data_IF_120154082705
#
_entry.id   IF_120154082705
#
_cell.length_a   1.000
_cell.length_b   1.000
_cell.length_c   1.000
_cell.angle_alpha   90.00
_cell.angle_beta   90.00
_cell.angle_gamma   90.00
#
_symmetry.space_group_name_H-M   'P 1'
#
loop_
_entity.id
_entity.type
_entity.pdbx_description
1 polymer ?
#
# COMPACT_ATOMS: atom_id res chain seq x y z
N UNK A 1 44.86 -78.62 -46.79
CA UNK A 1 44.46 -80.03 -46.37
C UNK A 1 44.88 -80.02 -44.75
N UNK A 2 45.80 -79.10 -44.52
CA UNK A 2 46.29 -79.26 -43.03
C UNK A 2 45.43 -78.40 -41.84
N UNK A 3 44.43 -77.40 -42.55
CA UNK A 3 43.65 -76.77 -41.28
C UNK A 3 42.63 -77.39 -41.07
N UNK A 4 42.12 -78.60 -41.95
CA UNK A 4 41.02 -79.40 -41.52
C UNK A 4 41.59 -80.72 -40.72
N UNK A 5 42.79 -80.75 -41.00
CA UNK A 5 43.09 -81.99 -40.00
C UNK A 5 43.24 -81.46 -37.97
N UNK A 6 43.68 -79.77 -38.21
CA UNK A 6 43.58 -79.38 -36.76
C UNK A 6 42.24 -78.86 -36.07
N UNK A 7 41.36 -79.00 -37.18
CA UNK A 7 39.62 -78.41 -36.92
C UNK A 7 39.16 -79.70 -35.39
N UNK A 8 39.77 -81.18 -36.39
CA UNK A 8 39.03 -82.37 -35.97
C UNK A 8 39.79 -82.93 -35.10
N UNK A 9 40.89 -82.30 -34.62
CA UNK A 9 42.02 -83.19 -33.51
C UNK A 9 41.92 -82.34 -32.12
N UNK A 10 41.46 -84.22 -31.10
CA UNK A 10 41.52 -83.64 -29.70
C UNK A 10 41.86 -82.75 -29.28
N UNK A 11 43.29 -82.37 -29.32
CA UNK A 11 43.60 -80.94 -29.12
C UNK A 11 42.96 -79.59 -29.29
N UNK A 12 42.04 -79.21 -30.24
CA UNK A 12 41.33 -77.95 -31.05
C UNK A 12 40.94 -78.18 -30.12
N UNK A 13 39.73 -79.08 -29.76
CA UNK A 13 38.29 -79.28 -29.19
C UNK A 13 38.43 -78.98 -27.56
N UNK A 14 39.92 -79.42 -27.19
CA UNK A 14 39.93 -79.67 -25.78
C UNK A 14 40.35 -77.75 -25.40
N UNK A 15 40.96 -77.26 -26.31
CA UNK A 15 41.97 -75.57 -26.64
C UNK A 15 39.99 -75.27 -26.68
N UNK A 16 39.49 -75.34 -27.27
CA UNK A 16 38.21 -74.56 -27.69
C UNK A 16 37.15 -74.76 -26.20
N UNK A 17 36.97 -75.69 -25.61
CA UNK A 17 36.62 -75.81 -24.11
C UNK A 17 36.78 -75.44 -23.37
N UNK A 18 38.57 -75.31 -23.19
CA UNK A 18 38.89 -74.55 -22.51
C UNK A 18 38.69 -72.84 -22.19
N UNK A 19 38.36 -72.42 -23.80
CA UNK A 19 38.55 -70.78 -24.27
C UNK A 19 37.22 -70.30 -23.81
N UNK A 20 36.00 -71.38 -23.95
CA UNK A 20 34.81 -71.25 -23.60
C UNK A 20 34.75 -70.87 -22.54
N UNK A 21 35.19 -72.32 -21.34
CA UNK A 21 35.41 -72.34 -20.05
C UNK A 21 35.97 -70.25 -19.75
N UNK A 22 36.71 -70.15 -19.89
CA UNK A 22 37.47 -69.18 -19.56
C UNK A 22 36.81 -67.59 -20.00
N UNK A 23 36.17 -67.53 -21.19
CA UNK A 23 34.81 -66.61 -21.55
C UNK A 23 33.63 -66.85 -20.59
N UNK A 24 33.49 -68.24 -20.38
CA UNK A 24 32.02 -67.87 -19.51
C UNK A 24 32.05 -67.58 -18.20
N UNK A 25 34.13 -68.12 -17.47
CA UNK A 25 34.49 -67.41 -16.17
C UNK A 25 34.32 -65.79 -16.69
N UNK A 26 34.96 -65.57 -17.42
CA UNK A 26 34.88 -63.99 -17.75
C UNK A 26 33.92 -63.43 -17.64
N UNK A 27 32.95 -63.57 -18.07
CA UNK A 27 31.28 -63.34 -18.60
C UNK A 27 30.74 -63.39 -17.30
N UNK A 28 30.71 -64.33 -16.20
CA UNK A 28 30.07 -64.26 -15.17
C UNK A 28 31.04 -63.41 -14.19
N UNK A 29 31.94 -63.35 -14.20
CA UNK A 29 32.87 -62.38 -13.39
C UNK A 29 32.67 -60.73 -13.35
N UNK A 30 32.44 -60.23 -15.02
CA UNK A 30 32.27 -59.37 -15.36
C UNK A 30 30.83 -59.19 -14.73
N UNK A 31 30.04 -59.89 -14.96
CA UNK A 31 28.73 -59.80 -14.93
C UNK A 31 27.92 -59.06 -12.95
N UNK A 32 28.90 -60.34 -12.17
CA UNK A 32 28.48 -59.63 -10.88
C UNK A 32 29.77 -58.71 -10.43
N UNK A 33 30.83 -58.64 -11.06
CA UNK A 33 31.32 -56.98 -10.58
C UNK A 33 30.80 -55.87 -11.42
N UNK A 34 30.27 -56.07 -12.44
CA UNK A 34 28.87 -54.81 -13.08
C UNK A 34 27.59 -54.88 -11.97
N UNK A 35 27.37 -55.62 -11.47
CA UNK A 35 26.11 -56.16 -10.67
C UNK A 35 26.47 -54.79 -9.31
N UNK A 36 27.65 -55.22 -8.66
CA UNK A 36 28.21 -54.74 -7.27
C UNK A 36 28.60 -53.18 -7.75
N UNK A 37 29.40 -52.90 -9.22
CA UNK A 37 29.62 -51.61 -9.51
C UNK A 37 28.37 -50.64 -9.74
N UNK A 38 27.47 -51.08 -10.41
CA UNK A 38 26.41 -50.63 -10.68
C UNK A 38 25.19 -50.44 -9.49
N UNK A 39 25.39 -50.61 -8.15
CA UNK A 39 24.54 -50.77 -7.11
C UNK A 39 22.98 -50.24 -7.67
N UNK A 40 22.15 -51.77 -7.91
CA UNK A 40 20.97 -51.57 -8.98
C UNK A 40 19.98 -51.47 -7.68
N UNK A 41 20.11 -50.04 -7.83
CA UNK A 41 18.82 -49.21 -7.32
C UNK A 41 17.75 -49.55 -6.21
N UNK A 42 18.33 -49.65 -4.71
CA UNK A 42 17.47 -49.55 -4.01
C UNK A 42 16.21 -48.45 -4.37
N UNK A 43 15.28 -48.89 -4.41
CA UNK A 43 13.93 -47.69 -4.34
C UNK A 43 13.37 -47.59 -3.09
N UNK A 44 13.56 -46.43 -2.72
CA UNK A 44 13.36 -45.89 -1.35
C UNK A 44 11.92 -45.41 -1.56
N UNK A 45 10.91 -45.24 -1.02
CA UNK A 45 9.68 -45.03 -0.99
C UNK A 45 9.24 -43.65 -0.26
N UNK A 46 9.31 -42.60 -0.99
CA UNK A 46 9.55 -41.40 -0.13
C UNK A 46 8.66 -40.98 1.22
N UNK A 47 8.98 -40.69 2.18
CA UNK A 47 8.15 -40.67 3.31
C UNK A 47 7.43 -39.35 2.90
N UNK A 48 6.12 -39.47 3.50
CA UNK A 48 5.09 -38.07 3.80
C UNK A 48 5.62 -37.35 5.08
N UNK A 49 5.97 -35.82 4.77
CA UNK A 49 6.83 -34.71 5.43
C UNK A 49 5.64 -33.71 5.58
N UNK A 50 4.79 -33.68 4.41
CA UNK A 50 3.54 -32.85 4.07
C UNK A 50 2.83 -32.39 5.79
N UNK A 51 2.69 -31.21 6.68
CA UNK A 51 2.33 -30.68 7.73
C UNK A 51 3.61 -30.92 9.25
N UNK A 52 4.30 -31.42 8.58
CA UNK A 52 5.75 -31.33 9.48
C UNK A 52 6.67 -30.32 9.74
N UNK A 53 7.17 -30.03 10.70
CA UNK A 53 8.04 -28.69 10.61
C UNK A 53 9.24 -29.00 10.05
N UNK A 54 9.95 -27.92 9.39
CA UNK A 54 10.82 -27.44 8.33
C UNK A 54 12.05 -29.19 8.70
N UNK A 55 12.48 -28.81 10.27
CA UNK A 55 13.46 -29.55 10.77
C UNK A 55 13.38 -31.17 10.98
N UNK A 56 11.77 -31.29 11.63
CA UNK A 56 11.16 -32.77 11.30
C UNK A 56 11.11 -33.46 9.82
N UNK A 57 10.51 -32.71 8.85
CA UNK A 57 10.86 -33.18 7.69
C UNK A 57 12.31 -33.49 7.12
N UNK A 58 13.04 -32.50 7.73
CA UNK A 58 14.33 -32.86 7.44
C UNK A 58 15.17 -34.65 7.68
N UNK A 59 14.95 -34.32 8.87
CA UNK A 59 15.31 -35.76 10.04
C UNK A 59 14.71 -36.88 9.27
N UNK A 60 13.30 -36.86 9.10
CA UNK A 60 12.35 -37.89 8.38
C UNK A 60 13.41 -38.32 7.01
N UNK A 61 13.38 -37.41 5.78
CA UNK A 61 14.06 -37.73 4.38
C UNK A 61 15.06 -37.98 4.64
N UNK A 62 16.21 -37.51 5.57
CA UNK A 62 17.48 -37.82 5.72
C UNK A 62 18.04 -39.09 6.34
N UNK A 63 17.35 -39.67 7.49
CA UNK A 63 16.95 -40.73 7.98
C UNK A 63 16.38 -42.14 6.36
N UNK A 64 15.73 -41.72 5.98
CA UNK A 64 15.34 -42.45 4.88
C UNK A 64 16.65 -42.20 3.35
N UNK A 65 17.56 -41.78 3.83
CA UNK A 65 18.50 -41.53 2.61
C UNK A 65 18.15 -40.63 1.63
N UNK A 66 17.37 -39.45 1.53
CA UNK A 66 16.82 -38.44 0.62
C UNK A 66 17.49 -37.55 1.29
N UNK A 67 17.53 -36.52 -0.39
CA UNK A 67 18.28 -35.58 -0.12
C UNK A 67 16.97 -34.26 0.31
N UNK A 68 16.31 -33.27 1.08
CA UNK A 68 15.52 -32.55 1.50
C UNK A 68 16.21 -31.39 1.46
N UNK A 69 15.56 -30.64 -0.01
CA UNK A 69 15.89 -29.69 -0.12
C UNK A 69 14.64 -28.52 -0.15
N UNK A 70 14.35 -27.32 0.31
CA UNK A 70 14.06 -26.15 0.52
C UNK A 70 13.72 -25.17 -0.85
N UNK A 71 13.14 -25.35 -1.76
CA UNK A 71 12.64 -24.51 -2.71
C UNK A 71 12.38 -22.76 -2.89
N UNK A 72 11.12 -23.42 -2.27
CA UNK A 72 10.01 -22.17 -2.31
C UNK A 72 9.58 -21.80 -0.61
N UNK A 73 8.84 -20.95 -0.63
CA UNK A 73 7.93 -20.38 0.78
C UNK A 73 6.81 -19.47 0.28
N UNK A 74 5.87 -20.10 0.74
CA UNK A 74 4.44 -19.72 0.44
C UNK A 74 3.92 -18.82 1.67
N UNK A 75 3.28 -17.60 1.85
CA UNK A 75 2.83 -17.19 2.84
C UNK A 75 1.08 -17.78 2.93
N UNK A 76 0.67 -17.85 4.08
CA UNK A 76 -0.60 -17.99 4.65
C UNK A 76 -1.26 -17.70 5.67
N UNK A 77 -1.73 -16.44 6.35
CA UNK A 77 -2.10 -16.57 7.47
C UNK A 77 -2.77 -17.26 8.63
N UNK A 78 -3.29 -18.83 7.89
CA UNK A 78 -3.63 -20.17 8.45
C UNK A 78 -2.82 -20.73 8.60
N UNK A 79 -1.45 -21.01 8.00
CA UNK A 79 -0.46 -22.08 8.50
C UNK A 79 0.43 -21.72 9.02
N UNK A 80 0.95 -22.97 9.71
CA UNK A 80 1.89 -23.01 10.81
C UNK A 80 3.43 -22.75 10.10
N UNK A 81 3.70 -21.48 10.69
CA UNK A 81 4.63 -21.12 10.10
C UNK A 81 6.09 -22.09 10.07
N UNK A 82 6.58 -22.42 9.14
CA UNK A 82 7.69 -23.53 8.43
C UNK A 82 7.42 -24.67 8.46
N UNK A 83 6.04 -25.14 8.70
CA UNK A 83 5.58 -26.41 8.56
C UNK A 83 5.76 -26.73 6.73
N UNK A 84 5.81 -27.96 6.47
CA UNK A 84 6.03 -28.38 4.98
C UNK A 84 4.30 -27.99 4.03
N UNK A 85 4.17 -27.67 3.35
CA UNK A 85 2.68 -27.24 2.81
C UNK A 85 2.91 -28.25 1.57
N UNK A 86 4.41 -28.38 1.05
CA UNK A 86 4.43 -29.40 -0.66
C UNK A 86 5.57 -29.90 -0.58
N UNK A 87 5.19 -31.21 -1.24
CA UNK A 87 6.39 -31.75 -1.24
C UNK A 87 6.97 -32.72 -3.00
N UNK A 88 7.96 -32.51 -3.39
CA UNK A 88 7.73 -33.23 -4.59
C UNK A 88 9.04 -34.06 -5.02
N UNK A 89 9.51 -35.88 -4.97
CA UNK A 89 7.94 -36.21 -5.72
C UNK A 89 7.14 -36.26 -4.10
N UNK A 90 5.48 -36.78 -4.66
CA UNK A 90 4.70 -36.45 -3.25
C UNK A 90 5.16 -38.48 -2.69
N UNK A 91 4.69 -38.33 -1.46
CA UNK A 91 4.74 -39.37 -0.91
C UNK A 91 4.06 -40.63 -1.21
N UNK A 92 5.08 -41.62 -0.78
CA UNK A 92 4.93 -43.18 -1.81
C UNK A 92 5.22 -43.08 -2.92
N UNK A 93 5.79 -42.33 -3.54
CA UNK A 93 6.45 -42.52 -4.86
C UNK A 93 8.00 -43.37 -4.64
N UNK A 94 8.08 -44.12 -5.32
CA UNK A 94 9.58 -44.96 -5.84
C UNK A 94 10.36 -44.06 -6.17
N UNK A 95 11.67 -43.75 -5.39
CA UNK A 95 12.65 -43.21 -6.04
C UNK A 95 14.23 -43.59 -5.36
N UNK A 96 14.75 -43.36 -6.90
CA UNK A 96 16.30 -43.92 -6.45
C UNK A 96 16.66 -43.17 -5.12
N UNK A 97 17.51 -44.23 -3.62
CA UNK A 97 18.12 -43.44 -3.03
C UNK A 97 19.47 -42.36 -3.29
N UNK A 98 19.20 -40.91 -2.35
CA UNK A 98 19.92 -40.01 -2.45
C UNK A 98 19.22 -38.96 -3.59
N UNK A 99 18.29 -39.47 -4.03
CA UNK A 99 17.09 -37.77 -4.65
C UNK A 99 16.69 -37.13 -4.09
N UNK A 100 16.81 -35.82 -4.51
CA UNK A 100 16.62 -34.29 -3.65
C UNK A 100 14.96 -34.28 -3.68
N UNK A 101 14.06 -34.12 -2.49
CA UNK A 101 12.74 -33.86 -2.28
C UNK A 101 12.70 -32.47 -2.31
N UNK A 102 12.17 -31.97 -2.65
CA UNK A 102 11.75 -30.78 -3.05
C UNK A 102 10.69 -30.38 -1.84
N UNK A 103 10.60 -28.97 -1.33
CA UNK A 103 9.79 -29.11 -0.05
C UNK A 103 9.88 -27.23 -0.33
N UNK A 104 8.25 -27.34 -0.07
CA UNK A 104 7.70 -25.62 -0.11
C UNK A 104 7.50 -25.96 1.18
N UNK A 105 7.58 -24.37 2.18
CA UNK A 105 7.21 -24.36 3.21
C UNK A 105 6.36 -22.53 3.89
N UNK A 106 5.40 -23.00 4.22
CA UNK A 106 5.06 -21.76 5.28
C UNK A 106 6.29 -20.64 6.04
N UNK A 107 6.37 -19.59 5.16
CA UNK A 107 6.96 -18.32 5.87
C UNK A 107 6.40 -18.02 6.97
N UNK A 108 7.07 -17.49 7.53
CA UNK A 108 6.72 -16.54 9.00
C UNK A 108 5.72 -15.10 8.12
N UNK A 109 6.63 -14.17 8.00
CA UNK A 109 6.40 -13.34 7.64
C UNK A 109 5.39 -13.05 6.32
N UNK A 110 4.45 -11.96 6.02
CA UNK A 110 4.00 -11.59 5.08
C UNK A 110 5.05 -11.29 3.85
N UNK A 111 4.41 -11.46 2.71
CA UNK A 111 5.27 -10.55 1.74
C UNK A 111 5.43 -8.95 2.18
N UNK A 112 6.38 -8.07 1.65
CA UNK A 112 6.47 -6.94 1.47
C UNK A 112 6.22 -6.32 0.49
N UNK A 113 5.32 -5.53 0.28
CA UNK A 113 4.58 -4.76 -1.29
C UNK A 113 4.98 -3.04 -0.67
N UNK A 114 5.45 -2.29 -1.80
CA UNK A 114 5.72 -0.88 -1.79
C UNK A 114 4.43 -0.16 -1.63
N UNK A 115 3.79 1.10 -0.84
CA UNK A 115 2.82 1.37 -0.74
C UNK A 115 2.94 2.16 -2.31
N UNK A 116 3.41 2.91 -2.77
CA UNK A 116 3.61 3.82 -4.01
C UNK A 116 1.93 4.73 -3.64
N UNK A 117 1.91 5.56 -2.78
CA UNK A 117 0.70 6.71 -2.90
C UNK A 117 1.38 7.84 -1.96
N UNK A 118 1.82 9.18 -2.87
CA UNK A 118 2.29 10.14 -2.87
C UNK A 118 1.28 11.21 -2.33
N UNK A 119 2.08 12.04 -1.64
CA UNK A 119 1.09 13.60 -1.28
C UNK A 119 0.88 14.35 -2.47
N UNK A 120 -0.46 14.87 -2.65
CA UNK A 120 -1.19 15.29 -3.85
C UNK A 120 -1.83 13.79 -4.85
N UNK A 121 -2.20 12.59 -4.23
CA UNK A 121 -2.89 11.95 -4.78
C UNK A 121 -4.18 12.24 -4.44
N UNK A 122 -5.18 11.44 -5.54
CA UNK A 122 -6.73 11.14 -5.28
C UNK A 122 -6.69 10.70 -4.51
N UNK A 123 -7.94 10.78 -3.53
CA UNK A 123 -8.17 10.17 -2.00
C UNK A 123 -8.89 8.67 -2.60
N UNK A 124 -9.76 8.89 -3.68
CA UNK A 124 -10.29 7.65 -4.57
C UNK A 124 -9.32 7.02 -4.77
N UNK A 125 -8.05 7.25 -5.59
CA UNK A 125 -6.81 6.54 -5.84
C UNK A 125 -6.30 5.76 -5.00
N UNK A 126 -5.90 6.89 -4.02
CA UNK A 126 -5.20 5.70 -2.83
C UNK A 126 -5.90 4.73 -2.43
N UNK A 127 -7.10 5.33 -1.59
CA UNK A 127 -8.02 3.65 -1.24
C UNK A 127 -8.18 2.49 -2.17
N UNK A 128 -8.27 2.55 -3.27
CA UNK A 128 -7.73 1.58 -4.42
C UNK A 128 -6.70 0.88 -4.82
N UNK A 129 -5.99 1.70 -4.56
CA UNK A 129 -4.35 1.25 -4.43
C UNK A 129 -4.27 0.50 -3.13
N UNK A 130 -4.28 0.89 -1.99
CA UNK A 130 -4.31 0.53 -0.76
C UNK A 130 -4.93 -1.03 -0.83
N UNK A 131 -6.38 -1.52 -0.96
CA UNK A 131 -7.12 -2.23 -1.09
C UNK A 131 -6.91 -3.65 -2.14
N UNK A 132 -5.74 -3.36 -3.32
CA UNK A 132 -5.54 -3.75 -4.29
C UNK A 132 -3.91 -4.67 -3.85
N UNK A 133 -3.14 -3.43 -3.18
CA UNK A 133 -1.80 -4.08 -2.26
C UNK A 133 -2.30 -4.80 -1.43
N UNK A 134 -3.29 -5.12 -0.80
CA UNK A 134 -4.17 -5.83 0.47
C UNK A 134 -3.22 -4.98 1.72
N UNK A 135 -3.40 -3.54 1.94
CA UNK A 135 -3.35 -3.55 3.52
C UNK A 135 -4.48 -2.63 3.54
N UNK A 136 -4.49 -2.70 5.16
CA UNK A 136 -5.87 -2.43 6.00
C UNK A 136 -5.33 -0.70 6.44
N UNK A 137 -6.50 0.04 5.93
CA UNK A 137 -6.46 1.67 6.46
C UNK A 137 -7.44 1.82 6.86
N UNK A 138 -7.46 3.36 7.76
CA UNK A 138 -8.32 3.95 7.90
C UNK A 138 -7.89 5.14 7.61
N UNK A 139 -9.36 6.25 7.61
CA UNK A 139 -9.07 7.63 6.96
C UNK A 139 -9.24 8.54 7.96
N UNK A 140 -8.26 9.65 7.73
CA UNK A 140 -8.23 11.20 9.26
C UNK A 140 -8.42 11.60 7.98
N UNK A 141 -9.00 12.81 8.31
CA UNK A 141 -9.40 14.38 7.90
C UNK A 141 -8.29 15.31 8.15
N UNK A 142 -7.97 16.15 7.58
CA UNK A 142 -7.13 17.29 8.51
C UNK A 142 -7.39 18.23 7.53
N UNK A 143 -7.49 19.30 7.93
CA UNK A 143 -7.83 20.71 7.37
C UNK A 143 -6.84 21.56 6.63
N UNK A 144 -6.81 21.56 5.37
CA UNK A 144 -5.83 22.13 4.14
C UNK A 144 -6.70 23.29 3.49
N UNK A 145 -6.15 24.26 2.79
CA UNK A 145 -6.70 25.27 1.83
C UNK A 145 -6.28 24.58 0.35
N UNK A 146 -5.64 24.28 0.24
CA UNK A 146 -4.83 24.05 -1.27
C UNK A 146 -5.28 22.73 -1.80
N UNK A 147 -4.94 21.24 -0.97
CA UNK A 147 -4.95 19.87 -0.70
C UNK A 147 -6.48 19.37 -0.99
N UNK A 148 -7.87 19.95 -0.60
CA UNK A 148 -8.81 19.32 -0.16
C UNK A 148 -9.40 18.34 -0.86
N UNK A 149 -9.28 16.94 -0.53
CA UNK A 149 -9.88 16.14 -0.84
C UNK A 149 -8.71 15.13 -1.67
N UNK A 150 -7.25 15.60 -1.60
CA UNK A 150 -6.44 14.78 -1.92
C UNK A 150 -5.62 14.26 -0.38
N UNK A 151 -4.37 13.51 -1.24
CA UNK A 151 -3.83 12.25 0.42
C UNK A 151 -2.66 13.92 0.88
N UNK A 152 -2.62 14.16 2.25
CA UNK A 152 -1.98 14.67 2.62
C UNK A 152 -0.80 14.08 2.77
N UNK A 153 -0.90 12.91 3.38
CA UNK A 153 -0.34 11.50 3.44
C UNK A 153 -0.66 10.25 4.37
N UNK A 154 0.53 9.42 4.34
CA UNK A 154 0.18 8.18 4.62
C UNK A 154 0.87 7.76 6.52
N UNK A 155 0.43 7.64 7.44
CA UNK A 155 1.13 7.30 8.66
C UNK A 155 0.82 5.60 9.27
N UNK A 156 1.47 5.30 9.81
CA UNK A 156 1.38 3.79 10.28
C UNK A 156 0.54 3.74 11.49
N UNK A 157 0.29 2.44 12.09
CA UNK A 157 -0.64 2.32 13.49
C UNK A 157 0.16 3.20 14.39
N UNK A 158 1.36 3.75 14.64
CA UNK A 158 2.06 4.21 15.56
C UNK A 158 2.16 5.96 15.25
N UNK A 159 1.79 6.26 14.26
CA UNK A 159 1.87 7.55 13.88
C UNK A 159 3.06 8.12 12.91
N UNK A 160 3.93 7.23 12.39
CA UNK A 160 5.06 7.46 11.65
C UNK A 160 4.76 7.42 10.09
N UNK A 161 5.16 8.85 10.01
CA UNK A 161 4.75 9.02 8.19
C UNK A 161 5.53 8.06 7.52
N UNK A 162 5.18 7.19 6.50
CA UNK A 162 5.29 6.48 5.41
C UNK A 162 5.23 6.51 4.10
N UNK A 163 6.75 6.83 3.67
CA UNK A 163 6.73 7.17 2.14
C UNK A 163 6.47 6.22 1.06
N UNK A 164 6.02 6.63 0.01
CA UNK A 164 5.65 6.31 -1.43
C UNK A 164 6.79 4.94 -1.66
N UNK A 165 7.80 5.10 -1.35
CA UNK A 165 8.74 3.87 -1.70
C UNK A 165 9.20 2.97 -0.76
N UNK A 166 8.69 2.85 0.22
CA UNK A 166 8.35 2.13 1.67
C UNK A 166 8.02 0.79 1.37
N UNK A 167 8.77 -0.33 1.99
CA UNK A 167 8.19 -1.38 1.61
C UNK A 167 7.29 -2.26 3.09
N UNK A 168 6.46 -2.19 3.22
CA UNK A 168 5.36 -2.73 4.44
C UNK A 168 5.20 -3.92 4.19
N UNK A 169 4.56 -4.78 5.16
CA UNK A 169 3.73 -6.40 4.85
C UNK A 169 2.90 -6.10 4.55
N UNK A 170 2.37 -6.80 3.65
CA UNK A 170 0.71 -7.37 3.27
C UNK A 170 -0.64 -7.12 4.44
N UNK A 171 -1.20 -6.43 4.47
CA UNK A 171 -1.90 -6.70 6.21
C UNK A 171 -1.67 -5.68 6.81
N UNK A 172 -0.57 -4.50 6.89
CA UNK A 172 -0.01 -3.68 7.62
C UNK A 172 -1.41 -2.68 7.63
N UNK A 173 -1.63 -2.14 9.36
CA UNK A 173 -2.30 -1.03 9.68
C UNK A 173 -1.61 0.58 9.37
N UNK A 174 -2.84 0.93 8.30
CA UNK A 174 -2.52 2.30 7.60
C UNK A 174 -3.32 3.35 8.43
N UNK A 175 -3.21 4.62 8.28
CA UNK A 175 -3.54 6.07 8.07
C UNK A 175 -3.75 6.91 7.42
N UNK A 176 -4.59 6.33 6.18
CA UNK A 176 -4.66 7.69 5.61
C UNK A 176 -5.20 9.09 5.48
N UNK A 177 -4.03 9.95 5.39
CA UNK A 177 -4.48 11.38 6.13
C UNK A 177 -5.10 12.18 4.79
N UNK A 178 -6.16 12.37 4.59
CA UNK A 178 -6.85 13.15 3.67
C UNK A 178 -7.21 14.68 3.71
N UNK A 179 -7.01 15.41 2.79
CA UNK A 179 -7.25 17.07 3.06
C UNK A 179 -8.30 16.97 2.98
N UNK A 180 -8.98 18.24 4.31
CA UNK A 180 -10.34 18.43 4.08
C UNK A 180 -10.60 20.20 3.90
N UNK A 181 -11.92 20.91 3.24
CA UNK A 181 -11.79 22.01 3.34
C UNK A 181 -12.15 22.55 4.76
N UNK A 182 -11.83 23.10 5.61
CA UNK A 182 -12.34 23.70 6.74
C UNK A 182 -13.33 25.34 6.38
N UNK A 183 -14.17 24.74 6.35
CA UNK A 183 -14.94 25.87 6.16
C UNK A 183 -15.41 26.68 7.43
N UNK A 184 -14.66 27.77 7.59
CA UNK A 184 -14.39 28.38 8.89
C UNK A 184 -15.36 29.59 8.70
N UNK A 185 -16.53 29.12 9.49
CA UNK A 185 -17.76 30.23 9.30
C UNK A 185 -17.90 31.27 10.80
N UNK A 186 -17.89 32.31 10.32
CA UNK A 186 -18.00 33.00 11.51
C UNK A 186 -19.75 33.96 11.76
N UNK A 187 -19.74 34.17 12.67
CA UNK A 187 -20.82 34.72 12.97
C UNK A 187 -21.47 36.34 11.91
N UNK A 188 -22.30 36.29 11.57
CA UNK A 188 -22.66 37.64 10.59
C UNK A 188 -22.70 38.89 11.65
N UNK A 189 -21.61 39.51 11.94
CA UNK A 189 -22.12 40.85 12.24
C UNK A 189 -23.22 41.99 11.49
N UNK A 190 -23.48 42.69 13.10
CA UNK A 190 -24.75 43.40 12.52
C UNK A 190 -23.74 45.09 12.41
N UNK A 191 -24.14 44.95 10.86
CA UNK A 191 -23.46 46.66 10.72
C UNK A 191 -24.41 47.80 10.42
N UNK A 192 -25.48 47.57 10.55
CA UNK A 192 -26.45 48.38 10.53
C UNK A 192 -26.50 49.63 12.14
N UNK A 193 -26.40 50.83 11.28
CA UNK A 193 -26.19 51.74 12.35
C UNK A 193 -24.86 52.16 12.52
N UNK A 194 -23.55 51.18 11.87
CA UNK A 194 -22.51 51.15 12.57
C UNK A 194 -21.89 52.45 11.62
N UNK A 195 -20.75 53.36 11.64
CA UNK A 195 -20.10 54.10 10.80
C UNK A 195 -19.29 52.95 10.53
N UNK A 196 -19.04 54.18 8.92
CA UNK A 196 -18.18 53.44 8.04
C UNK A 196 -16.64 53.03 8.51
N UNK A 197 -16.37 53.64 9.41
CA UNK A 197 -15.04 53.32 9.92
C UNK A 197 -14.91 51.89 11.14
N UNK A 198 -15.75 51.99 11.48
CA UNK A 198 -16.36 50.53 12.92
C UNK A 198 -16.75 49.59 11.97
N UNK A 199 -17.53 49.78 10.33
CA UNK A 199 -18.02 48.56 9.81
C UNK A 199 -16.23 48.01 9.05
N UNK A 200 -15.45 48.94 8.56
CA UNK A 200 -14.61 48.32 7.82
C UNK A 200 -13.56 47.47 9.09
N UNK A 201 -13.33 48.05 10.51
CA UNK A 201 -12.74 47.67 11.32
C UNK A 201 -13.02 46.15 11.93
N UNK A 202 -14.91 46.00 11.95
CA UNK A 202 -15.24 44.25 12.28
C UNK A 202 -15.26 43.71 10.63
N UNK A 203 -15.15 44.39 9.75
CA UNK A 203 -15.09 43.26 8.27
C UNK A 203 -13.80 42.28 8.74
N UNK A 204 -12.28 43.83 8.71
CA UNK A 204 -11.30 42.88 8.69
C UNK A 204 -11.30 42.00 10.46
N UNK A 205 -11.89 42.56 11.00
CA UNK A 205 -11.63 41.49 12.27
C UNK A 205 -12.52 40.00 12.53
N UNK A 206 -13.57 40.12 11.51
CA UNK A 206 -14.33 38.96 11.07
C UNK A 206 -13.73 37.92 9.86
N UNK A 207 -12.37 38.51 9.41
CA UNK A 207 -12.17 38.21 8.37
C UNK A 207 -13.08 38.12 6.98
N UNK A 208 -13.89 38.79 6.99
CA UNK A 208 -14.98 38.98 5.66
C UNK A 208 -14.72 40.40 4.71
N UNK A 209 -14.98 39.99 3.54
CA UNK A 209 -14.50 40.79 2.17
C UNK A 209 -15.26 42.24 2.49
N UNK A 210 -15.23 43.35 1.48
CA UNK A 210 -16.29 44.00 1.29
C UNK A 210 -16.48 43.60 -0.18
N UNK A 211 -18.33 43.50 -0.11
CA UNK A 211 -18.67 43.48 -1.35
C UNK A 211 -18.92 44.61 -2.37
N UNK A 212 -20.09 45.02 -2.54
CA UNK A 212 -20.48 45.80 -3.47
C UNK A 212 -20.85 47.36 -2.13
N UNK A 213 -19.90 48.52 -2.04
CA UNK A 213 -20.86 49.42 -1.81
C UNK A 213 -21.24 50.47 -2.45
N UNK A 214 -22.60 50.97 -1.60
CA UNK A 214 -23.51 52.00 -2.26
C UNK A 214 -23.36 53.19 -1.62
N UNK A 215 -23.50 54.52 -1.99
CA UNK A 215 -23.60 55.44 -1.40
C UNK A 215 -24.59 56.18 -1.53
N UNK A 216 -25.52 56.69 -0.67
CA UNK A 216 -27.14 57.55 -0.86
C UNK A 216 -26.32 58.94 -1.73
N UNK A 217 -25.05 59.03 -1.37
CA UNK A 217 -24.49 60.58 -2.22
C UNK A 217 -23.10 60.18 -2.19
N UNK A 218 -22.63 61.00 -3.39
CA UNK A 218 -20.53 61.03 -2.88
C UNK A 218 -20.16 61.78 -1.77
N UNK A 219 -19.64 61.26 -1.38
CA UNK A 219 -19.16 61.78 0.25
C UNK A 219 -18.19 63.34 -0.68
N UNK A 220 -18.27 64.25 -0.25
CA UNK A 220 -17.43 65.78 -0.35
C UNK A 220 -16.00 65.85 -0.05
N UNK A 221 -16.54 65.26 1.07
CA UNK A 221 -15.42 65.31 1.99
C UNK A 221 -14.78 64.23 3.47
N UNK A 222 -13.56 64.45 3.94
CA UNK A 222 -14.03 63.01 4.92
C UNK A 222 -14.40 63.42 6.20
N UNK A 223 -14.99 64.40 6.63
CA UNK A 223 -16.40 65.28 7.06
C UNK A 223 -17.50 64.00 7.28
N UNK A 224 -18.17 64.05 6.01
CA UNK A 224 -18.91 63.38 5.10
C UNK A 224 -18.80 61.64 5.62
N UNK A 225 -17.75 61.34 5.30
CA UNK A 225 -17.69 60.21 5.68
C UNK A 225 -17.29 59.39 6.85
N UNK A 226 -17.06 60.13 8.14
CA UNK A 226 -16.99 60.29 8.46
C UNK A 226 -18.50 60.07 10.15
N UNK A 227 -19.24 60.99 9.29
CA UNK A 227 -20.91 60.77 9.64
C UNK A 227 -21.69 60.17 8.85
N UNK A 228 -21.01 59.20 8.21
CA UNK A 228 -21.87 58.48 6.99
C UNK A 228 -22.05 57.27 7.74
N UNK A 229 -23.22 56.42 7.92
CA UNK A 229 -23.64 55.44 8.99
C UNK A 229 -24.40 54.43 7.83
N UNK A 230 -24.28 52.71 8.10
CA UNK A 230 -24.83 52.09 6.83
C UNK A 230 -25.94 52.05 7.69
N UNK A 231 -26.56 51.89 6.41
CA UNK A 231 -28.48 52.05 6.62
C UNK A 231 -28.82 50.73 6.29
N UNK A 232 -28.10 49.81 5.32
CA UNK A 232 -28.51 48.01 5.22
C UNK A 232 -27.03 47.80 4.68
N UNK A 233 -27.49 46.12 5.21
CA UNK A 233 -26.31 44.76 4.39
C UNK A 233 -27.58 44.34 3.95
N UNK A 234 -26.20 43.38 2.92
CA UNK A 234 -26.42 42.23 2.63
C UNK A 234 -25.27 41.02 2.40
N UNK A 235 -25.38 40.12 2.38
CA UNK A 235 -26.75 39.79 3.46
C UNK A 235 -27.28 40.41 5.18
N UNK A 236 -28.86 39.80 4.98
CA UNK A 236 -29.31 40.73 5.79
C UNK A 236 -28.73 39.82 7.13
N UNK A 237 -28.80 40.61 8.46
CA UNK A 237 -28.40 40.65 9.72
C UNK A 237 -29.54 39.50 10.38
N UNK A 238 -28.95 38.57 10.52
CA UNK A 238 -30.09 37.87 11.44
C UNK A 238 -29.24 36.97 12.38
N UNK A 239 -29.65 37.20 14.07
CA UNK A 239 -29.53 36.56 14.91
C UNK A 239 -29.03 35.22 14.96
N UNK A 240 -27.59 34.54 15.30
CA UNK A 240 -26.65 33.30 15.10
C UNK A 240 -26.45 32.74 13.51
N UNK A 241 -27.13 34.02 12.62
CA UNK A 241 -26.77 33.49 11.17
C UNK A 241 -24.76 33.47 10.98
N UNK A 242 -24.64 32.30 10.49
CA UNK A 242 -22.89 32.45 9.89
C UNK A 242 -23.08 32.39 8.87
N UNK A 243 -21.96 33.12 8.37
CA UNK A 243 -21.26 33.25 7.13
C UNK A 243 -19.44 32.60 7.21
N UNK A 244 -18.96 32.17 5.56
CA UNK A 244 -17.86 31.78 5.29
C UNK A 244 -16.82 32.99 5.76
N UNK A 245 -16.06 32.63 6.16
CA UNK A 245 -14.96 33.37 6.20
C UNK A 245 -14.34 33.50 4.57
N UNK A 246 -14.13 34.91 4.35
CA UNK A 246 -13.78 35.48 2.96
C UNK A 246 -15.11 35.99 2.48
N UNK A 247 -16.01 35.53 3.06
CA UNK A 247 -17.79 36.35 2.30
C UNK A 247 -18.10 37.30 2.28
N UNK A 248 -18.16 37.97 0.83
CA UNK A 248 -18.40 39.54 0.39
C UNK A 248 -19.62 39.97 1.18
N UNK A 249 -19.39 41.25 1.92
CA UNK A 249 -20.69 41.56 2.44
C UNK A 249 -21.38 43.30 1.30
N UNK A 250 -22.02 42.85 1.25
CA UNK A 250 -22.59 44.67 0.46
C UNK A 250 -23.24 45.27 1.51
N UNK A 251 -22.66 46.58 1.20
CA UNK A 251 -23.60 47.89 2.46
C UNK A 251 -23.52 48.83 1.43
N UNK A 252 -25.12 49.62 1.96
CA UNK A 252 -25.42 50.69 1.86
C UNK A 252 -25.07 51.84 2.52
N UNK A 253 -24.54 52.65 2.37
CA UNK A 253 -24.11 53.59 3.17
C UNK A 253 -24.72 55.24 2.88
N UNK A 254 -25.27 55.54 3.92
CA UNK A 254 -26.43 56.73 3.84
C UNK A 254 -25.74 57.70 4.88
N UNK A 255 -25.30 58.84 3.75
CA UNK A 255 -24.71 60.51 4.69
C UNK A 255 -25.73 60.69 5.13
N UNK A 256 -26.04 61.66 6.49
CA UNK A 256 -26.60 62.48 6.71
C UNK A 256 -27.22 63.52 5.78
N UNK A 257 -28.63 64.29 5.65
CA UNK A 257 -28.55 65.46 5.08
C UNK A 257 -27.60 66.66 5.86
N UNK A 258 -27.38 67.38 4.69
CA UNK A 258 -26.73 68.52 5.22
C UNK A 258 -27.63 69.68 5.98
N UNK A 259 -27.51 69.82 6.92
CA UNK A 259 -28.58 71.01 7.26
C UNK A 259 -27.95 72.50 6.53
N UNK A 260 -28.57 72.59 5.19
CA UNK A 260 -28.77 73.61 4.53
C UNK A 260 -29.01 74.97 5.47
N UNK A 261 -27.58 75.65 6.36
CA UNK A 261 -27.57 76.72 7.21
C UNK A 261 -27.68 78.56 6.19
N UNK A 262 -29.01 78.18 5.65
CA UNK A 262 -29.69 79.09 4.60
C UNK A 262 -30.80 80.08 4.92
N UNK A 263 -30.95 79.65 6.07
CA UNK A 263 -32.27 80.43 7.58
C UNK A 263 -32.10 81.08 7.74
N UNK A 264 -31.29 81.99 8.24
CA UNK A 264 -31.10 83.07 9.30
C UNK A 264 -30.50 84.68 8.45
N UNK A 265 -31.00 85.00 7.34
CA UNK A 265 -30.81 86.13 6.47
C UNK A 265 -31.95 86.70 6.42
N UNK A 266 -32.90 86.74 7.32
CA UNK A 266 -34.19 87.69 7.15
C UNK A 266 -34.73 88.39 8.50
N UNK A 267 -33.99 88.15 9.22
CA UNK A 267 -34.65 89.18 10.80
C UNK A 267 -34.23 90.28 10.88
N UNK A 268 -33.41 91.47 10.70
CA UNK A 268 -33.04 92.27 10.86
C UNK A 268 -33.52 93.70 10.09
N UNK A 269 -34.21 94.03 9.87
CA UNK A 269 -34.56 95.46 9.11
C UNK A 269 -33.74 96.42 9.51
#
# INVERSE_FOLDING_TARGET
>A
MRLFRFIISRVFWIQLGLACVLGALGFVSLNIGLRAYTRHSERIAVPGVVGLDRQGAMVVLESAGLNPVVIDSLYNAKGQPGAVVEQDPVAGVEVKGTRNVYLTVYRSTPPSERLEIEEGMDAGVARILLDVKGFSFRERYEPTDELSGLVLGVQDAKGDSVGPNDRLPKGADLVLVIGERLERQVELPDFVGLTYADAVSILEGAELLPGRWRWSRPALDGTDSAHAVISSQFPEFVPGRRVRVGSEIDLDILLPESINADSEESLFE
#
